data_IF_819547616821
#
_entry.id   IF_819547616821
#
_cell.length_a   1.000
_cell.length_b   1.000
_cell.length_c   1.000
_cell.angle_alpha   90.00
_cell.angle_beta   90.00
_cell.angle_gamma   90.00
#
_symmetry.space_group_name_H-M   'P 1'
#
loop_
_entity.id
_entity.type
_entity.pdbx_description
1 polymer ?
#
# COMPACT_ATOMS: atom_id res chain seq x y z
N UNK A 1 -6.57 3.98 -27.53
CA UNK A 1 -6.44 3.28 -26.69
C UNK A 1 -7.19 3.19 -25.98
N UNK A 2 -7.12 1.95 -25.45
CA UNK A 2 -8.17 1.73 -24.49
C UNK A 2 -7.24 1.74 -23.23
N UNK A 3 -6.13 3.23 -23.47
CA UNK A 3 -5.57 3.29 -21.87
C UNK A 3 -6.32 4.12 -21.33
N UNK A 4 -7.64 4.42 -21.79
CA UNK A 4 -8.58 5.56 -20.82
C UNK A 4 -9.23 4.20 -19.93
N UNK A 5 -9.56 3.47 -20.57
CA UNK A 5 -10.59 2.55 -19.73
C UNK A 5 -10.10 1.75 -18.87
N UNK A 6 -8.28 1.43 -18.97
CA UNK A 6 -7.84 1.08 -17.71
C UNK A 6 -7.43 1.88 -16.79
N UNK A 7 -7.33 3.40 -17.07
CA UNK A 7 -6.98 4.20 -15.86
C UNK A 7 -9.08 4.65 -14.82
N UNK A 8 -9.61 4.47 -15.52
CA UNK A 8 -10.63 5.07 -15.07
C UNK A 8 -11.06 4.55 -13.94
N UNK A 9 -10.82 2.94 -14.17
CA UNK A 9 -11.34 2.03 -12.83
C UNK A 9 -10.37 2.10 -11.51
N UNK A 10 -10.23 1.24 -10.63
CA UNK A 10 -9.56 1.14 -9.68
C UNK A 10 -8.17 0.27 -9.91
N UNK A 11 -7.02 1.39 -9.34
CA UNK A 11 -5.94 1.11 -9.85
C UNK A 11 -5.38 1.01 -8.53
N UNK A 12 -3.64 0.62 -8.56
CA UNK A 12 -2.67 1.20 -7.61
C UNK A 12 -1.63 1.87 -7.81
N UNK A 13 -1.44 2.97 -6.41
CA UNK A 13 -0.65 4.09 -7.24
C UNK A 13 0.50 3.98 -6.21
N UNK A 14 1.52 4.61 -6.79
CA UNK A 14 2.64 4.42 -5.19
C UNK A 14 2.56 6.06 -5.09
N UNK A 15 3.13 6.12 -3.61
CA UNK A 15 2.76 7.52 -2.66
C UNK A 15 4.26 7.87 -2.21
N UNK A 16 4.88 8.78 -2.19
CA UNK A 16 5.79 9.03 -1.85
C UNK A 16 5.66 9.47 -0.66
N UNK A 17 6.54 9.25 0.80
CA UNK A 17 5.90 9.52 1.93
C UNK A 17 7.53 10.22 2.31
N UNK A 18 7.36 11.07 3.75
CA UNK A 18 8.72 11.24 4.26
C UNK A 18 9.14 9.97 4.95
N UNK A 19 10.48 9.91 5.19
CA UNK A 19 11.19 9.15 5.96
C UNK A 19 10.91 8.92 7.05
N UNK A 20 10.01 7.35 7.58
CA UNK A 20 9.61 6.81 8.70
C UNK A 20 8.12 7.47 9.36
N UNK A 21 7.29 7.97 8.18
CA UNK A 21 6.23 8.14 8.05
C UNK A 21 5.42 7.57 7.39
N UNK A 22 5.27 6.32 6.18
CA UNK A 22 4.96 5.41 5.97
C UNK A 22 3.63 4.97 6.82
N UNK A 23 4.16 4.46 7.93
CA UNK A 23 3.32 3.95 8.76
C UNK A 23 1.91 5.29 9.64
N UNK A 24 2.41 6.33 9.97
CA UNK A 24 1.45 7.37 10.08
C UNK A 24 0.91 8.24 8.61
N UNK A 25 1.34 8.01 7.59
CA UNK A 25 0.41 8.34 6.45
C UNK A 25 -0.41 7.09 6.30
N UNK A 26 -0.46 5.88 6.70
CA UNK A 26 -1.47 4.89 6.53
C UNK A 26 -2.76 5.10 7.31
N UNK A 27 -2.30 5.13 8.73
CA UNK A 27 -2.90 5.28 9.88
C UNK A 27 -3.74 6.33 9.35
N UNK A 28 -3.30 7.54 8.76
CA UNK A 28 -3.76 9.01 8.47
C UNK A 28 -5.70 8.34 7.69
N UNK A 29 -4.67 7.93 6.63
CA UNK A 29 -5.68 7.78 5.04
C UNK A 29 -6.60 6.47 5.67
N UNK A 30 -6.11 5.53 6.35
CA UNK A 30 -6.96 4.76 6.91
C UNK A 30 -8.44 4.87 7.44
N UNK A 31 -8.08 5.65 8.64
CA UNK A 31 -9.20 6.90 9.35
C UNK A 31 -9.70 7.66 8.56
N UNK A 32 -9.34 8.32 8.17
CA UNK A 32 -10.11 9.46 7.74
C UNK A 32 -10.72 9.33 6.27
N UNK A 33 -10.24 7.90 5.53
CA UNK A 33 -11.05 7.20 4.18
C UNK A 33 -12.95 7.46 4.52
N UNK A 34 -13.39 6.98 6.07
CA UNK A 34 -15.47 6.99 5.97
C UNK A 34 -15.33 8.21 6.72
N UNK A 35 -14.38 9.32 7.59
CA UNK A 35 -14.71 10.45 7.94
C UNK A 35 -14.94 11.48 6.56
N UNK A 36 -13.83 11.74 5.87
CA UNK A 36 -14.37 12.30 4.78
C UNK A 36 -14.99 11.71 3.72
N UNK A 37 -15.82 10.72 3.51
CA UNK A 37 -16.24 9.78 2.53
C UNK A 37 -15.91 9.57 1.32
N UNK A 38 -14.21 9.10 1.83
CA UNK A 38 -13.73 9.02 0.65
C UNK A 38 -13.51 7.71 -0.35
N UNK A 39 -14.73 6.40 0.71
CA UNK A 39 -14.68 5.33 0.57
C UNK A 39 -15.04 4.85 -0.63
N UNK A 40 -15.71 5.87 -1.74
CA UNK A 40 -16.37 5.51 -2.77
C UNK A 40 -14.91 5.54 -3.56
N UNK A 41 -13.96 6.36 -3.54
CA UNK A 41 -12.90 6.54 -4.19
C UNK A 41 -11.42 5.53 -3.77
N UNK A 42 -11.40 5.74 -2.73
CA UNK A 42 -9.74 4.98 -1.91
C UNK A 42 -10.81 3.83 -0.98
N UNK A 43 -9.96 2.42 -1.46
CA UNK A 43 -10.33 0.84 -0.98
C UNK A 43 -9.63 0.31 -0.56
N UNK A 44 -7.96 1.05 -0.34
CA UNK A 44 -7.21 0.06 0.24
C UNK A 44 -5.89 1.04 0.49
N UNK A 45 -5.15 0.73 1.35
CA UNK A 45 -3.68 1.45 1.67
C UNK A 45 -2.84 0.48 2.30
N UNK A 46 -1.39 0.43 1.15
CA UNK A 46 -0.90 -1.19 1.69
C UNK A 46 0.38 -0.37 2.04
N UNK A 47 1.35 -0.97 3.39
CA UNK A 47 2.25 -0.39 3.40
C UNK A 47 3.48 -1.54 3.69
N UNK A 48 3.79 -2.76 2.86
CA UNK A 48 4.30 -4.04 2.67
C UNK A 48 5.65 -4.07 3.60
N UNK A 49 5.50 -4.46 4.24
CA UNK A 49 6.26 -5.03 5.73
C UNK A 49 6.69 -6.36 5.91
N UNK A 50 7.55 -6.48 6.20
CA UNK A 50 7.90 -8.49 6.62
C UNK A 50 8.37 -8.09 8.30
N UNK A 51 8.36 -9.34 9.27
CA UNK A 51 8.84 -9.11 10.10
C UNK A 51 9.79 -10.25 10.53
N UNK A 52 10.88 -9.81 11.17
CA UNK A 52 12.10 -10.34 10.98
C UNK A 52 12.22 -10.48 12.46
N UNK A 53 12.68 -12.21 12.53
CA UNK A 53 13.04 -12.93 14.36
C UNK A 53 14.85 -12.49 14.29
N UNK A 54 14.94 -11.64 15.08
CA UNK A 54 16.56 -11.79 15.35
C UNK A 54 16.92 -12.35 16.57
N UNK A 55 18.30 -12.58 16.61
CA UNK A 55 18.62 -13.33 17.96
C UNK A 55 19.81 -13.11 18.09
N UNK A 56 20.14 -11.95 19.33
CA UNK A 56 21.56 -11.58 19.64
C UNK A 56 21.76 -11.80 21.13
N UNK A 57 22.80 -12.33 21.50
CA UNK A 57 23.09 -12.49 22.93
C UNK A 57 22.41 -13.34 23.73
N UNK A 58 21.27 -14.33 22.60
CA UNK A 58 20.21 -15.83 23.54
C UNK A 58 19.14 -14.91 23.43
N UNK A 59 18.95 -13.47 23.06
CA UNK A 59 17.18 -13.42 23.38
C UNK A 59 17.23 -12.76 21.84
N UNK A 60 15.43 -12.77 21.61
CA UNK A 60 14.60 -13.22 20.54
C UNK A 60 14.14 -11.66 20.19
N UNK A 61 14.31 -11.04 18.98
CA UNK A 61 13.43 -9.68 18.96
C UNK A 61 12.99 -9.91 17.42
N UNK A 62 11.87 -8.92 17.57
CA UNK A 62 11.02 -9.29 15.85
C UNK A 62 11.02 -7.49 15.60
N UNK A 63 11.52 -7.43 14.44
CA UNK A 63 12.09 -6.05 13.82
C UNK A 63 10.95 -6.40 12.70
N UNK A 64 10.38 -5.18 12.19
CA UNK A 64 9.56 -4.78 11.50
C UNK A 64 10.58 -4.03 10.14
N UNK A 65 10.60 -4.64 8.87
CA UNK A 65 11.31 -4.57 8.05
C UNK A 65 10.82 -4.04 6.64
N UNK A 66 10.68 -2.62 6.16
CA UNK A 66 9.86 -2.48 5.17
C UNK A 66 10.13 -2.66 3.84
N UNK A 67 9.69 -3.38 2.54
CA UNK A 67 9.75 -3.15 1.54
C UNK A 67 10.19 -2.32 0.60
N UNK A 68 9.26 -0.99 0.85
CA UNK A 68 9.45 0.13 0.13
C UNK A 68 9.78 1.12 1.07
N UNK A 69 10.94 1.47 1.63
CA UNK A 69 11.13 2.50 2.31
C UNK A 69 10.48 3.75 1.79
N UNK A 70 9.45 5.05 2.68
CA UNK A 70 9.42 5.77 2.42
C UNK A 70 8.20 6.03 0.59
N UNK A 71 7.52 4.72 0.76
CA UNK A 71 6.43 4.84 -0.20
C UNK A 71 5.17 4.16 0.61
N UNK A 72 4.10 4.02 -0.36
CA UNK A 72 2.76 3.44 1.02
C UNK A 72 2.37 3.22 -1.05
N UNK A 73 1.04 2.05 -0.82
CA UNK A 73 0.70 2.21 -2.06
C UNK A 73 -1.00 2.19 -2.05
N UNK A 74 -1.52 3.07 -2.64
CA UNK A 74 -3.23 3.00 -2.43
C UNK A 74 -3.90 2.46 -3.33
N UNK A 75 -4.90 1.51 -3.29
CA UNK A 75 -6.12 1.31 -4.26
C UNK A 75 -6.77 2.07 -4.63
N UNK A 76 -7.32 2.95 -5.35
CA UNK A 76 -8.03 3.95 -5.81
C UNK A 76 -8.46 4.14 -7.02
N UNK A 77 -9.75 4.98 -6.87
CA UNK A 77 -10.22 5.21 -8.30
C UNK A 77 -9.99 7.31 -8.49
N UNK A 78 -8.53 7.32 -9.34
CA UNK A 78 -8.59 8.53 -9.63
C UNK A 78 -8.37 9.17 -10.52
N UNK A 79 -9.23 8.69 -11.80
CA UNK A 79 -9.71 9.47 -12.78
C UNK A 79 -10.79 8.89 -13.45
N UNK A 80 -11.58 10.11 -13.77
CA UNK A 80 -12.95 9.77 -13.95
C UNK A 80 -13.25 8.91 -15.43
N UNK A 81 -14.14 8.78 -16.29
CA UNK A 81 -14.30 8.10 -17.33
C UNK A 81 -13.68 8.78 -18.17
N UNK A 82 -13.85 10.25 -18.22
CA UNK A 82 -13.04 10.99 -19.75
C UNK A 82 -11.47 11.06 -19.38
N UNK A 83 -10.78 10.33 -18.48
CA UNK A 83 -9.65 10.15 -17.96
C UNK A 83 -9.61 11.66 -17.32
N UNK A 84 -9.77 12.18 -17.03
CA UNK A 84 -9.56 13.34 -15.91
C UNK A 84 -9.25 13.05 -14.50
N UNK A 85 -8.44 13.63 -14.09
CA UNK A 85 -7.93 13.71 -12.52
C UNK A 85 -9.01 14.20 -11.42
N UNK A 86 -9.33 13.01 -10.81
CA UNK A 86 -10.35 13.41 -9.26
C UNK A 86 -9.80 14.18 -8.69
N UNK A 87 -9.87 15.11 -8.43
CA UNK A 87 -9.39 15.90 -7.99
C UNK A 87 -9.54 15.98 -6.12
N UNK A 88 -10.75 15.23 -6.09
CA UNK A 88 -11.42 15.34 -4.77
C UNK A 88 -10.35 14.19 -3.95
N UNK A 89 -10.25 12.87 -4.88
CA UNK A 89 -9.70 11.82 -3.70
C UNK A 89 -7.62 12.14 -3.88
N UNK A 90 -7.39 12.94 -5.22
CA UNK A 90 -6.16 12.91 -5.16
C UNK A 90 -5.69 14.38 -4.21
N UNK A 91 -6.52 15.31 -4.10
CA UNK A 91 -6.04 16.00 -2.62
C UNK A 91 -6.66 15.24 -1.38
N UNK A 92 -7.13 14.19 -0.78
CA UNK A 92 -7.53 14.16 -0.14
C UNK A 92 -5.71 12.95 0.55
N UNK A 93 -5.33 12.34 -0.30
CA UNK A 93 -4.23 11.72 -0.28
C UNK A 93 -3.26 12.44 -0.08
N UNK A 94 -3.07 12.72 -0.93
CA UNK A 94 -1.69 14.30 -0.66
C UNK A 94 -1.77 15.23 0.55
N UNK A 95 -3.46 15.23 1.17
CA UNK A 95 -3.16 16.21 2.43
C UNK A 95 -3.03 15.08 3.74
N UNK A 96 -2.49 13.68 3.02
CA UNK A 96 -2.45 13.37 4.47
C UNK A 96 -1.17 13.26 4.99
N UNK A 97 -1.10 12.87 6.40
CA UNK A 97 0.03 13.46 7.51
C UNK A 97 1.24 12.05 6.87
N UNK A 98 2.69 13.00 6.69
CA UNK A 98 3.70 12.22 6.08
C UNK A 98 3.96 12.05 4.60
N UNK A 99 2.56 12.46 3.87
CA UNK A 99 2.90 12.17 2.36
C UNK A 99 3.21 13.33 1.69
N UNK A 100 4.21 12.65 0.56
CA UNK A 100 4.74 14.06 -0.12
C UNK A 100 4.06 14.38 -1.03
N UNK A 101 3.94 13.27 -1.80
CA UNK A 101 3.06 13.69 -3.42
C UNK A 101 2.87 12.29 -3.48
N UNK A 102 2.23 12.13 -5.06
CA UNK A 102 2.15 10.83 -5.61
C UNK A 102 3.10 10.51 -6.41
N UNK A 103 3.59 9.51 -6.83
CA UNK A 103 4.68 9.19 -7.82
C UNK A 103 3.85 9.53 -9.50
N UNK A 104 4.83 10.17 -10.09
CA UNK A 104 4.04 10.99 -11.10
C UNK A 104 3.32 12.30 -10.75
N UNK A 105 3.18 12.84 -9.76
CA UNK A 105 3.02 14.34 -9.98
C UNK A 105 1.17 14.37 -9.96
N UNK A 106 1.25 15.17 -10.59
CA UNK A 106 0.36 15.68 -10.89
C UNK A 106 -0.64 14.80 -12.10
N UNK A 107 -0.23 14.28 -12.45
CA UNK A 107 -0.97 12.87 -13.26
C UNK A 107 -0.21 11.64 -12.88
N UNK A 108 -0.61 10.85 -12.22
CA UNK A 108 -0.08 9.54 -11.19
C UNK A 108 -0.21 8.61 -12.39
N UNK A 109 0.33 7.62 -12.39
CA UNK A 109 0.34 6.78 -13.45
C UNK A 109 0.18 5.15 -12.91
N UNK A 110 -0.98 4.66 -12.98
CA UNK A 110 -1.26 3.41 -11.87
C UNK A 110 0.17 2.57 -11.95
N UNK A 111 0.05 1.86 -11.41
CA UNK A 111 1.37 0.55 -11.36
C UNK A 111 1.09 -0.06 -12.16
N UNK A 112 1.72 -0.93 -12.78
CA UNK A 112 1.49 -2.40 -13.50
C UNK A 112 1.11 -3.22 -12.81
N UNK A 113 0.52 -4.54 -13.83
CA UNK A 113 0.07 -5.33 -12.82
C UNK A 113 0.98 -5.91 -12.39
N UNK A 114 2.22 -6.54 -13.03
CA UNK A 114 2.79 -6.88 -12.91
C UNK A 114 3.25 -6.55 -11.62
N UNK A 115 4.00 -5.40 -11.52
CA UNK A 115 4.39 -4.32 -10.27
C UNK A 115 3.23 -4.77 -9.26
N UNK A 116 2.47 -4.74 -9.36
CA UNK A 116 1.42 -4.52 -8.27
C UNK A 116 1.19 -6.23 -7.40
N UNK A 117 1.33 -7.37 -8.74
CA UNK A 117 1.19 -8.87 -8.47
C UNK A 117 2.64 -8.45 -7.60
N UNK A 118 3.69 -8.43 -7.66
CA UNK A 118 4.90 -8.62 -7.02
C UNK A 118 4.93 -8.15 -5.45
N UNK A 119 4.36 -7.02 -5.13
CA UNK A 119 4.21 -6.32 -3.97
C UNK A 119 2.93 -7.25 -3.42
N UNK A 120 2.06 -7.56 -4.13
CA UNK A 120 1.10 -8.25 -3.02
C UNK A 120 1.50 -9.79 -2.66
N UNK A 121 2.43 -10.64 -3.72
CA UNK A 121 2.96 -11.68 -3.23
C UNK A 121 3.67 -11.61 -2.53
N UNK A 122 4.75 -10.34 -1.70
CA UNK A 122 5.62 -9.74 -1.20
C UNK A 122 4.76 -10.27 0.22
N UNK A 123 3.54 -9.82 0.19
CA UNK A 123 2.90 -9.51 1.65
C UNK A 123 2.00 -10.70 1.53
N UNK A 124 1.58 -11.29 0.87
CA UNK A 124 1.45 -12.67 1.25
C UNK A 124 2.67 -13.46 2.06
N UNK A 125 3.51 -13.58 1.34
CA UNK A 125 4.50 -14.49 2.09
C UNK A 125 5.03 -14.11 3.32
N UNK A 126 5.10 -13.15 3.63
CA UNK A 126 5.14 -12.30 4.57
C UNK A 126 4.64 -12.70 5.79
N UNK A 127 3.38 -12.81 5.37
CA UNK A 127 2.11 -13.15 6.65
C UNK A 127 2.09 -14.14 6.54
N UNK A 128 2.40 -15.29 5.24
CA UNK A 128 2.32 -16.74 5.96
C UNK A 128 3.73 -17.28 6.24
N UNK A 129 4.97 -16.01 6.23
CA UNK A 129 5.83 -16.31 7.03
C UNK A 129 5.90 -16.53 8.74
N UNK A 130 4.87 -15.24 8.88
CA UNK A 130 4.67 -15.50 10.29
C UNK A 130 3.58 -16.09 11.17
N UNK A 131 2.77 -16.70 10.32
CA UNK A 131 1.53 -17.72 10.40
C UNK A 131 2.37 -18.75 11.01
N UNK A 132 3.25 -19.34 10.31
CA UNK A 132 3.80 -20.29 10.25
C UNK A 132 3.75 -21.08 11.41
N UNK A 133 3.51 -20.86 11.93
CA UNK A 133 3.94 -21.27 13.10
C UNK A 133 2.92 -22.00 13.11
N UNK A 134 2.18 -22.21 12.19
CA UNK A 134 0.86 -23.30 12.74
C UNK A 134 1.17 -24.08 11.48
N UNK A 135 1.29 -24.18 11.37
CA UNK A 135 0.65 -24.35 10.91
C UNK A 135 1.47 -25.64 10.35
N UNK A 136 1.81 -25.71 10.05
CA UNK A 136 1.92 -26.39 9.21
C UNK A 136 2.24 -27.43 9.50
N UNK A 137 2.31 -27.36 10.20
CA UNK A 137 2.56 -27.93 10.02
C UNK A 137 2.04 -29.06 9.48
N UNK A 138 1.84 -28.48 10.29
CA UNK A 138 1.85 -29.11 9.87
C UNK A 138 1.86 -30.10 9.00
N UNK A 139 1.61 -29.77 8.80
CA UNK A 139 1.72 -30.61 8.54
C UNK A 139 1.55 -31.32 8.40
N UNK A 140 2.60 -31.08 8.65
CA UNK A 140 2.23 -31.18 8.67
C UNK A 140 2.39 -31.81 8.23
N UNK A 141 2.56 -31.99 8.68
CA UNK A 141 2.01 -32.19 8.99
C UNK A 141 1.81 -33.06 8.61
N UNK A 142 2.05 -33.17 8.76
CA UNK A 142 1.55 -33.19 8.55
C UNK A 142 1.43 -33.49 8.32
#
# INVERSE_FOLDING_TARGET
>A
MSDSSLITGPNWYAVQTLSNQEGKAKKYLDKFIAIEEMDDFVFDVLMPTEQITEVKAGKKSIKTRKFYPGYIFVNMRLYDDDGNLLQKPWYFVREGHGVINFVGGDRPTPLKKSEINRILNQVEEAEGKEKPKIEYEIGEMV
#
